data_IF_060264688483
#
_entry.id   IF_060264688483
#
_cell.length_a   1.000
_cell.length_b   1.000
_cell.length_c   1.000
_cell.angle_alpha   90.00
_cell.angle_beta   90.00
_cell.angle_gamma   90.00
#
_symmetry.space_group_name_H-M   'P 1'
#
loop_
_entity.id
_entity.type
_entity.pdbx_description
1 polymer ?
#
# COMPACT_ATOMS: atom_id res chain seq x y z
N UNK A 1 -16.87 19.91 -26.68
CA UNK A 1 -16.06 20.02 -25.55
C UNK A 1 -15.14 19.06 -25.22
N UNK A 2 -14.11 19.18 -25.40
CA UNK A 2 -12.86 17.69 -25.62
C UNK A 2 -12.76 17.70 -24.14
N UNK A 3 -12.89 16.49 -23.59
CA UNK A 3 -12.60 15.91 -22.34
C UNK A 3 -11.63 16.99 -21.87
N UNK A 4 -10.62 17.37 -22.62
CA UNK A 4 -9.03 18.37 -21.70
C UNK A 4 -9.37 19.40 -21.02
N UNK A 5 -10.81 20.17 -21.15
CA UNK A 5 -11.67 21.27 -20.67
C UNK A 5 -11.86 20.80 -19.37
N UNK A 6 -12.49 19.40 -19.32
CA UNK A 6 -13.07 18.97 -17.84
C UNK A 6 -12.08 18.96 -16.96
N UNK A 7 -10.74 18.49 -16.80
CA UNK A 7 -9.71 18.30 -16.24
C UNK A 7 -9.05 19.38 -15.97
N UNK A 8 -9.02 20.86 -16.78
CA UNK A 8 -8.51 21.63 -16.25
C UNK A 8 -9.09 22.84 -15.42
N UNK A 9 -10.96 22.42 -15.38
CA UNK A 9 -11.57 23.15 -14.64
C UNK A 9 -11.37 22.21 -13.15
N UNK A 10 -10.94 21.12 -13.03
CA UNK A 10 -11.18 20.83 -11.27
C UNK A 10 -9.82 21.05 -10.63
N UNK A 11 -8.78 20.89 -11.44
CA UNK A 11 -7.68 21.57 -10.93
C UNK A 11 -6.96 23.10 -10.09
N UNK A 12 -8.17 24.04 -10.82
CA UNK A 12 -8.04 25.41 -10.82
C UNK A 12 -8.47 25.95 -9.15
N UNK A 13 -9.48 25.03 -8.93
CA UNK A 13 -10.32 25.94 -7.76
C UNK A 13 -10.20 25.46 -6.52
N UNK A 14 -9.17 24.88 -6.07
CA UNK A 14 -8.42 24.46 -5.07
C UNK A 14 -7.49 25.32 -4.18
N UNK A 15 -6.50 26.37 -5.17
CA UNK A 15 -5.52 26.99 -4.18
C UNK A 15 -5.90 28.35 -4.44
N UNK A 16 -6.34 29.35 -3.88
CA UNK A 16 -6.66 30.89 -3.72
C UNK A 16 -5.41 31.38 -4.51
N UNK A 17 -5.17 31.52 -5.94
CA UNK A 17 -4.32 32.49 -6.20
C UNK A 17 -5.30 33.67 -6.87
N UNK A 18 -4.14 35.09 -6.65
CA UNK A 18 -4.77 35.96 -7.27
C UNK A 18 -4.93 36.10 -8.94
N UNK A 19 -6.19 36.05 -9.26
CA UNK A 19 -6.20 36.59 -10.96
C UNK A 19 -5.22 36.86 -12.07
N UNK A 20 -4.33 38.05 -11.56
CA UNK A 20 -2.95 38.59 -12.54
C UNK A 20 -2.12 37.58 -12.35
N UNK A 21 -1.87 36.39 -11.56
CA UNK A 21 -1.11 35.68 -12.05
C UNK A 21 -1.27 34.28 -13.03
N UNK A 22 -2.98 34.01 -12.83
CA UNK A 22 -3.60 33.41 -13.77
C UNK A 22 -3.40 34.15 -15.19
N UNK A 23 -3.73 35.48 -15.92
CA UNK A 23 -3.20 35.56 -17.41
C UNK A 23 -1.90 35.83 -17.47
N UNK A 24 -0.86 35.97 -16.92
CA UNK A 24 0.30 35.75 -17.01
C UNK A 24 0.99 34.18 -17.40
N UNK A 25 0.83 33.54 -16.25
CA UNK A 25 0.94 31.68 -16.64
C UNK A 25 -0.17 31.12 -17.77
N UNK A 26 -1.31 31.76 -18.09
CA UNK A 26 -1.75 31.26 -19.64
C UNK A 26 -1.48 31.64 -21.15
N UNK A 27 -0.96 33.18 -20.84
CA UNK A 27 -0.43 33.77 -21.87
C UNK A 27 1.15 33.28 -22.44
N UNK A 28 2.24 33.06 -21.12
CA UNK A 28 3.23 32.17 -21.48
C UNK A 28 3.20 30.54 -21.97
N UNK A 29 1.87 29.60 -21.11
CA UNK A 29 1.66 28.71 -21.75
C UNK A 29 1.19 28.56 -23.36
N UNK A 30 0.03 29.26 -23.83
CA UNK A 30 -0.43 29.12 -25.05
C UNK A 30 1.13 29.92 -26.11
N UNK A 31 2.09 30.47 -25.54
CA UNK A 31 3.36 30.71 -26.68
C UNK A 31 4.05 29.87 -26.57
N UNK A 32 4.05 28.28 -25.93
CA UNK A 32 5.16 27.37 -26.24
C UNK A 32 4.21 26.48 -26.65
N UNK A 33 3.39 25.97 -27.67
CA UNK A 33 2.83 25.01 -28.07
C UNK A 33 3.05 25.24 -29.38
N UNK A 34 4.19 24.22 -29.88
CA UNK A 34 4.84 24.33 -31.42
C UNK A 34 3.13 23.90 -32.33
N UNK A 35 2.83 24.92 -33.19
CA UNK A 35 1.70 24.58 -34.24
C UNK A 35 1.70 23.33 -35.81
N UNK A 36 3.10 23.17 -34.83
CA UNK A 36 4.13 22.10 -36.01
C UNK A 36 3.57 20.89 -35.84
N UNK A 37 3.85 20.47 -34.94
CA UNK A 37 3.34 19.11 -34.13
C UNK A 37 1.24 18.89 -34.60
N UNK A 38 0.65 19.73 -34.16
CA UNK A 38 -0.30 19.68 -34.91
C UNK A 38 -1.05 19.13 -36.42
N UNK A 39 -0.26 19.74 -36.92
CA UNK A 39 -0.30 19.41 -38.79
C UNK A 39 0.66 18.00 -38.73
N UNK A 40 1.53 17.91 -38.18
CA UNK A 40 2.05 16.67 -38.46
C UNK A 40 0.96 15.13 -37.98
N UNK A 41 0.55 15.19 -36.44
CA UNK A 41 -0.16 15.05 -36.40
C UNK A 41 -1.97 14.68 -37.26
N UNK A 42 -2.29 15.73 -37.93
CA UNK A 42 -3.50 15.87 -38.97
C UNK A 42 -2.73 15.02 -39.86
N UNK A 43 -2.15 15.07 -40.47
CA UNK A 43 -1.29 14.75 -41.74
C UNK A 43 -1.11 12.49 -41.55
N UNK A 44 -1.02 12.63 -40.26
CA UNK A 44 -0.76 11.02 -40.31
C UNK A 44 -2.27 10.26 -39.68
N UNK A 45 -2.79 11.55 -39.01
CA UNK A 45 -4.56 11.12 -39.25
C UNK A 45 -5.34 10.96 -40.42
N UNK A 46 -4.95 11.62 -41.56
CA UNK A 46 -5.26 11.88 -43.04
C UNK A 46 -4.64 10.22 -43.61
N UNK A 47 -3.46 10.11 -43.54
CA UNK A 47 -2.65 8.82 -43.95
C UNK A 47 -3.47 7.34 -43.52
N UNK A 48 -3.87 7.98 -42.05
CA UNK A 48 -4.26 6.44 -41.56
C UNK A 48 -5.93 5.93 -41.86
N UNK A 49 -6.33 7.10 -42.31
CA UNK A 49 -7.93 7.10 -42.76
C UNK A 49 -7.64 6.43 -44.08
N UNK A 50 -6.95 6.94 -45.34
CA UNK A 50 -6.82 6.70 -46.30
C UNK A 50 -6.23 5.56 -46.53
N UNK A 51 -5.53 4.92 -45.27
CA UNK A 51 -4.67 3.04 -45.06
C UNK A 51 -6.09 2.17 -44.96
N UNK A 52 -6.72 3.20 -44.01
CA UNK A 52 -8.55 2.07 -43.77
C UNK A 52 -9.29 2.12 -44.62
N UNK A 53 -9.49 3.04 -45.43
CA UNK A 53 -10.25 2.80 -46.97
C UNK A 53 -9.77 1.80 -48.00
N UNK A 54 -8.47 2.07 -47.95
CA UNK A 54 -7.70 1.09 -49.17
C UNK A 54 -7.96 -0.31 -48.61
N UNK A 55 -7.59 -0.60 -47.38
CA UNK A 55 -7.67 -1.85 -46.36
C UNK A 55 -9.65 -2.43 -46.67
N UNK A 56 -10.49 -1.64 -46.64
CA UNK A 56 -11.61 -2.07 -47.12
C UNK A 56 -12.41 -2.22 -48.55
N UNK A 57 -11.54 -1.14 -49.73
CA UNK A 57 -12.04 -1.63 -50.41
C UNK A 57 -11.61 -3.02 -50.86
N UNK A 58 -9.97 -3.12 -50.59
CA UNK A 58 -9.69 -4.18 -50.92
C UNK A 58 -10.52 -5.42 -50.46
N UNK A 59 -11.15 -5.68 -48.94
CA UNK A 59 -11.67 -6.37 -48.55
C UNK A 59 -13.27 -6.60 -49.14
N UNK A 60 -13.46 -5.65 -49.59
CA UNK A 60 -15.19 -5.66 -50.74
C UNK A 60 -15.08 -6.13 -52.19
N UNK A 61 -13.62 -5.67 -52.38
CA UNK A 61 -13.17 -6.13 -53.74
C UNK A 61 -13.08 -7.81 -53.65
N UNK A 62 -12.32 -7.99 -52.80
CA UNK A 62 -11.86 -10.00 -52.86
C UNK A 62 -13.51 -10.66 -52.75
N UNK A 63 -14.37 -9.87 -51.52
CA UNK A 63 -15.67 -10.53 -51.45
C UNK A 63 -16.55 -10.67 -52.96
N UNK A 64 -16.61 -9.86 -53.86
CA UNK A 64 -17.15 -9.48 -55.02
C UNK A 64 -16.52 -10.44 -56.07
N UNK A 65 -15.08 -11.10 -55.65
CA UNK A 65 -14.45 -11.83 -56.56
C UNK A 65 -15.27 -13.23 -56.44
N UNK A 66 -15.05 -13.61 -54.90
CA UNK A 66 -15.76 -14.76 -54.13
C UNK A 66 -17.29 -14.91 -54.66
N UNK A 67 -18.20 -14.08 -54.93
CA UNK A 67 -19.35 -14.29 -55.45
C UNK A 67 -19.25 -14.29 -57.05
N UNK A 68 -18.52 -14.07 -57.27
CA UNK A 68 -18.42 -13.94 -58.96
C UNK A 68 -17.89 -15.34 -59.29
N UNK A 69 -17.51 -15.70 -58.75
CA UNK A 69 -17.02 -17.20 -59.05
C UNK A 69 -17.98 -18.64 -59.01
N UNK A 70 -19.40 -18.06 -58.06
CA UNK A 70 -20.53 -19.07 -58.46
C UNK A 70 -21.51 -18.77 -59.90
N UNK A 71 -21.13 -19.62 -60.91
CA UNK A 71 -22.12 -19.34 -62.25
C UNK A 71 -21.45 -20.63 -62.73
N UNK A 72 -21.67 -22.00 -62.91
CA UNK A 72 -21.77 -22.58 -64.11
C UNK A 72 -21.93 -24.17 -63.10
N UNK A 73 -23.47 -24.55 -62.77
CA UNK A 73 -24.09 -26.48 -63.38
C UNK A 73 -25.23 -26.44 -62.89
N UNK A 74 -26.12 -26.34 -63.85
CA UNK A 74 -27.24 -27.14 -63.37
C UNK A 74 -27.45 -28.73 -62.91
N UNK A 75 -28.23 -29.14 -62.56
CA UNK A 75 -29.46 -29.93 -62.58
C UNK A 75 -30.85 -30.01 -61.99
N UNK A 76 -31.90 -30.51 -62.30
CA UNK A 76 -33.19 -29.95 -62.11
C UNK A 76 -33.52 -31.36 -61.21
N UNK A 77 -34.71 -31.15 -59.92
CA UNK A 77 -35.63 -31.81 -60.63
C UNK A 77 -37.35 -31.40 -59.54
N UNK A 78 -38.14 -32.15 -60.42
CA UNK A 78 -39.28 -30.89 -60.16
C UNK A 78 -40.29 -31.49 -58.34
N UNK A 79 -41.36 -30.37 -58.10
CA UNK A 79 -42.85 -30.49 -57.56
C UNK A 79 -42.98 -31.50 -56.75
N UNK A 80 -43.64 -31.33 -55.67
CA UNK A 80 -45.13 -29.92 -55.05
C UNK A 80 -45.53 -29.64 -54.03
N UNK A 81 -45.63 -28.71 -53.73
CA UNK A 81 -46.86 -27.89 -53.18
C UNK A 81 -47.60 -28.72 -51.70
N UNK A 82 -46.94 -27.24 -50.43
CA UNK A 82 -47.86 -26.58 -50.01
C UNK A 82 -48.93 -27.18 -48.53
N UNK A 83 -49.53 -26.17 -47.84
CA UNK A 83 -49.18 -24.62 -47.24
C UNK A 83 -48.55 -24.56 -45.93
N UNK A 84 -47.95 -23.43 -45.58
CA UNK A 84 -47.75 -22.24 -44.77
C UNK A 84 -48.57 -22.31 -43.30
N UNK A 85 -47.46 -22.79 -42.49
CA UNK A 85 -47.84 -21.82 -41.11
C UNK A 85 -47.09 -20.99 -40.82
N UNK A 86 -47.55 -19.75 -40.41
CA UNK A 86 -47.19 -18.36 -40.03
C UNK A 86 -47.05 -18.46 -38.55
N UNK A 87 -45.38 -18.34 -38.59
CA UNK A 87 -44.80 -18.19 -36.87
C UNK A 87 -43.94 -16.87 -36.87
N UNK A 88 -44.17 -15.48 -36.56
CA UNK A 88 -44.12 -14.64 -36.54
C UNK A 88 -42.07 -14.88 -35.66
N UNK A 89 -41.18 -14.67 -36.89
CA UNK A 89 -39.64 -14.88 -35.96
C UNK A 89 -39.21 -13.67 -35.90
N UNK A 90 -39.46 -13.44 -34.51
CA UNK A 90 -39.18 -11.92 -34.20
C UNK A 90 -37.25 -11.86 -34.35
N UNK A 91 -37.31 -10.40 -35.48
CA UNK A 91 -36.26 -10.01 -35.69
C UNK A 91 -35.07 -9.49 -34.15
N UNK A 92 -34.24 -10.31 -34.24
CA UNK A 92 -33.49 -10.75 -33.43
C UNK A 92 -32.70 -8.82 -33.24
N UNK A 93 -32.31 -8.28 -32.99
CA UNK A 93 -31.54 -7.08 -33.46
C UNK A 93 -30.03 -7.29 -34.22
N UNK A 94 -29.97 -6.67 -34.61
CA UNK A 94 -28.51 -6.64 -35.86
C UNK A 94 -27.48 -6.84 -34.58
N UNK A 95 -26.73 -7.94 -34.52
CA UNK A 95 -25.47 -7.98 -34.00
C UNK A 95 -24.33 -7.00 -34.33
N UNK A 96 -24.53 -5.89 -33.34
CA UNK A 96 -22.98 -5.26 -33.71
C UNK A 96 -21.55 -5.50 -33.55
N UNK A 97 -21.38 -6.34 -34.63
CA UNK A 97 -20.22 -7.32 -34.90
C UNK A 97 -18.79 -6.74 -33.86
N UNK A 98 -18.39 -5.54 -34.19
CA UNK A 98 -17.38 -4.73 -33.61
C UNK A 98 -17.33 -4.67 -32.58
N UNK A 99 -18.45 -4.78 -31.37
CA UNK A 99 -18.30 -4.38 -30.16
C UNK A 99 -17.97 -5.86 -29.55
N UNK A 100 -18.63 -7.06 -30.03
CA UNK A 100 -18.49 -8.40 -29.42
C UNK A 100 -17.02 -8.94 -29.86
N UNK A 101 -16.24 -8.33 -31.43
CA UNK A 101 -15.03 -9.00 -31.13
C UNK A 101 -13.99 -8.21 -30.07
N UNK A 102 -14.31 -6.90 -30.02
CA UNK A 102 -13.37 -6.00 -28.87
C UNK A 102 -13.15 -6.96 -27.70
N UNK A 103 -14.92 -7.05 -27.48
CA UNK A 103 -14.60 -7.85 -25.79
C UNK A 103 -14.10 -9.50 -25.73
N UNK A 104 -14.02 -9.82 -26.78
CA UNK A 104 -13.21 -11.71 -26.51
C UNK A 104 -12.30 -11.04 -26.96
N UNK A 105 -11.56 -10.07 -27.74
CA UNK A 105 -10.01 -9.97 -27.13
C UNK A 105 -9.63 -9.43 -26.10
N UNK A 106 -10.29 -8.13 -25.38
CA UNK A 106 -10.09 -8.07 -24.21
C UNK A 106 -10.39 -9.36 -23.12
N UNK A 107 -10.62 -10.37 -23.24
CA UNK A 107 -10.88 -11.68 -22.16
C UNK A 107 -9.84 -12.09 -22.55
N UNK A 108 -9.90 -12.73 -23.85
CA UNK A 108 -8.19 -13.46 -24.26
C UNK A 108 -6.88 -12.53 -23.81
N UNK A 109 -7.23 -11.75 -23.47
CA UNK A 109 -6.04 -10.71 -22.99
C UNK A 109 -5.81 -10.82 -21.74
N UNK A 110 -6.71 -10.89 -20.66
CA UNK A 110 -6.76 -11.29 -19.63
C UNK A 110 -6.41 -12.62 -19.46
N UNK A 111 -6.66 -13.54 -20.15
CA UNK A 111 -6.59 -15.66 -19.61
C UNK A 111 -5.41 -15.60 -19.95
N UNK A 112 -4.78 -14.84 -21.06
CA UNK A 112 -3.14 -14.89 -21.40
C UNK A 112 -2.47 -14.05 -20.42
N UNK A 113 -2.96 -13.15 -19.81
CA UNK A 113 -1.93 -12.56 -18.92
C UNK A 113 -1.04 -13.24 -17.87
N UNK A 114 -0.27 -12.79 -17.47
CA UNK A 114 0.93 -13.79 -16.46
C UNK A 114 0.02 -14.05 -15.25
N UNK A 115 -0.03 -15.24 -14.62
CA UNK A 115 -0.57 -15.29 -13.22
C UNK A 115 -0.87 -14.67 -12.06
N UNK A 116 0.23 -13.66 -12.02
CA UNK A 116 0.28 -12.60 -10.73
C UNK A 116 -0.57 -11.22 -11.32
N UNK A 117 -1.06 -11.00 -12.57
CA UNK A 117 -1.57 -10.21 -12.85
C UNK A 117 -3.26 -10.10 -12.76
N UNK A 118 -3.32 -12.03 -13.38
CA UNK A 118 -4.37 -12.29 -12.92
C UNK A 118 -5.31 -12.32 -11.78
N UNK A 119 -3.72 -12.66 -10.96
CA UNK A 119 -4.65 -12.71 -9.34
C UNK A 119 -5.05 -11.52 -9.11
N UNK A 120 -3.78 -10.12 -9.03
CA UNK A 120 -4.26 -9.00 -8.68
C UNK A 120 -5.12 -8.55 -8.75
N UNK A 121 -6.16 -8.76 -10.54
CA UNK A 121 -7.21 -8.55 -10.53
C UNK A 121 -8.59 -9.05 -9.75
N UNK A 122 -7.99 -9.87 -9.15
CA UNK A 122 -9.29 -10.86 -8.49
C UNK A 122 -9.39 -10.40 -7.15
N UNK A 123 -8.35 -10.14 -6.94
CA UNK A 123 -7.86 -9.80 -5.23
C UNK A 123 -8.44 -8.46 -5.25
N UNK A 124 -8.17 -7.33 -6.29
CA UNK A 124 -8.91 -5.88 -6.80
C UNK A 124 -10.16 -6.18 -6.78
N UNK A 125 -10.89 -7.25 -7.15
CA UNK A 125 -12.74 -7.35 -7.18
C UNK A 125 -12.98 -7.46 -5.67
N UNK A 126 -12.26 -8.79 -5.24
CA UNK A 126 -12.82 -8.92 -3.45
C UNK A 126 -12.38 -7.69 -2.71
N UNK A 127 -11.28 -6.84 -2.94
CA UNK A 127 -11.51 -5.70 -2.15
C UNK A 127 -12.61 -4.27 -2.64
N UNK A 128 -12.63 -4.63 -4.09
CA UNK A 128 -13.88 -3.50 -3.95
C UNK A 128 -15.30 -4.15 -3.47
N UNK A 129 -15.95 -5.48 -3.44
CA UNK A 129 -17.07 -6.31 -3.29
C UNK A 129 -17.27 -6.14 -2.13
N UNK A 130 -16.13 -6.86 -1.18
CA UNK A 130 -16.11 -7.13 0.06
C UNK A 130 -17.17 -8.75 0.46
N UNK A 131 -17.30 -9.28 -0.69
CA UNK A 131 -18.37 -10.29 -0.68
C UNK A 131 -17.07 -11.79 -1.00
N UNK A 132 -17.51 -12.84 -0.41
CA UNK A 132 -17.18 -13.88 -0.73
C UNK A 132 -17.98 -14.41 -2.03
N UNK A 133 -16.68 -14.65 -2.92
CA UNK A 133 -17.55 -15.04 -4.33
C UNK A 133 -16.96 -16.25 -4.53
N UNK A 134 -17.64 -17.24 -6.04
CA UNK A 134 -17.33 -18.42 -6.37
C UNK A 134 -16.47 -17.83 -7.59
N UNK A 135 -15.31 -19.48 -7.98
CA UNK A 135 -14.72 -19.18 -8.78
C UNK A 135 -15.46 -18.84 -10.89
N UNK A 136 -16.58 -18.79 -10.50
CA UNK A 136 -17.54 -18.93 -11.52
C UNK A 136 -18.44 -17.02 -11.74
N UNK A 137 -18.63 -16.71 -10.52
CA UNK A 137 -18.97 -15.10 -10.41
C UNK A 137 -17.32 -14.48 -10.57
N UNK A 138 -16.40 -15.10 -10.18
CA UNK A 138 -15.45 -14.41 -10.31
C UNK A 138 -14.96 -14.00 -11.61
N UNK A 139 -15.08 -14.92 -12.41
CA UNK A 139 -15.07 -15.36 -14.19
C UNK A 139 -15.85 -14.78 -14.69
N UNK A 140 -17.22 -14.01 -14.68
CA UNK A 140 -18.42 -13.33 -14.58
C UNK A 140 -17.79 -11.64 -14.60
N UNK A 141 -17.35 -11.66 -13.69
CA UNK A 141 -16.80 -10.13 -13.42
C UNK A 141 -15.32 -9.77 -13.96
N UNK A 142 -14.63 -10.57 -13.72
CA UNK A 142 -13.21 -10.47 -14.18
C UNK A 142 -12.70 -10.84 -15.24
N UNK A 143 -13.03 -11.85 -15.91
CA UNK A 143 -12.66 -12.68 -16.74
C UNK A 143 -11.60 -13.94 -16.71
N UNK A 144 -11.15 -13.83 -15.47
CA UNK A 144 -10.37 -14.67 -15.22
C UNK A 144 -11.05 -15.91 -14.72
N UNK A 145 -10.45 -16.84 -15.66
CA UNK A 145 -10.62 -18.05 -15.52
C UNK A 145 -9.98 -19.44 -14.48
N UNK A 146 -10.74 -19.50 -13.15
CA UNK A 146 -9.35 -19.99 -12.17
C UNK A 146 -10.03 -21.56 -12.31
N UNK A 147 -11.16 -22.55 -12.86
CA UNK A 147 -11.15 -23.31 -13.11
C UNK A 147 -10.10 -24.08 -13.60
N UNK A 148 -10.11 -23.40 -15.33
CA UNK A 148 -9.24 -23.98 -16.25
C UNK A 148 -7.01 -23.57 -15.77
N UNK A 149 -7.05 -22.40 -14.92
CA UNK A 149 -5.93 -22.35 -14.49
C UNK A 149 -5.76 -22.47 -12.91
N UNK A 150 -4.87 -24.10 -12.94
CA UNK A 150 -4.97 -24.21 -11.65
C UNK A 150 -3.86 -23.56 -10.52
N UNK A 151 -2.85 -23.00 -11.63
CA UNK A 151 -2.11 -22.11 -10.97
C UNK A 151 -2.15 -20.48 -10.25
N UNK A 152 -3.85 -20.39 -11.08
CA UNK A 152 -3.91 -19.20 -10.59
C UNK A 152 -4.73 -19.21 -9.35
N UNK A 153 -5.64 -21.20 -8.91
CA UNK A 153 -6.15 -20.89 -8.09
C UNK A 153 -5.39 -21.42 -7.01
N UNK A 154 -4.62 -21.93 -6.89
CA UNK A 154 -3.21 -22.36 -6.05
C UNK A 154 -2.58 -21.16 -5.71
N UNK A 155 -2.14 -20.51 -6.28
CA UNK A 155 -1.33 -19.55 -5.99
C UNK A 155 -2.29 -18.22 -4.90
N UNK A 156 -3.15 -18.38 -5.30
CA UNK A 156 -4.60 -17.11 -4.33
C UNK A 156 -5.37 -18.01 -3.24
N UNK A 157 -5.37 -19.29 -3.36
CA UNK A 157 -5.16 -19.73 -2.18
C UNK A 157 -4.24 -19.95 -1.10
N UNK A 158 -3.15 -19.98 -1.78
CA UNK A 158 -1.86 -19.44 -0.59
C UNK A 158 -1.77 -18.20 -0.19
N UNK A 159 -2.63 -17.18 -0.79
CA UNK A 159 -2.14 -15.83 -0.88
C UNK A 159 -2.55 -15.58 0.50
N UNK A 160 -1.62 -14.08 1.61
CA UNK A 160 -2.57 -13.86 2.79
C UNK A 160 -3.44 -12.92 2.63
N UNK A 161 -3.50 -12.43 1.70
CA UNK A 161 -5.09 -11.70 1.37
C UNK A 161 -6.19 -12.19 1.09
N UNK A 162 -6.38 -13.36 0.98
CA UNK A 162 -7.27 -14.31 0.23
C UNK A 162 -7.54 -15.07 0.92
N UNK A 163 -8.92 -15.24 1.12
CA UNK A 163 -9.28 -16.62 2.48
C UNK A 163 -10.39 -17.45 1.58
N UNK A 164 -9.91 -18.51 1.54
CA UNK A 164 -10.71 -19.65 0.58
C UNK A 164 -11.49 -20.58 1.51
N UNK A 165 -12.59 -20.73 1.29
CA UNK A 165 -13.42 -21.12 2.15
C UNK A 165 -13.81 -22.96 1.54
N UNK A 166 -13.07 -23.20 1.05
CA UNK A 166 -13.44 -24.72 0.19
C UNK A 166 -14.39 -24.61 -1.02
N UNK A 167 -15.55 -23.54 -1.27
CA UNK A 167 -15.87 -22.70 -2.07
C UNK A 167 -15.92 -21.69 -2.43
N UNK A 168 -15.82 -20.37 -1.54
CA UNK A 168 -15.95 -18.94 -2.37
C UNK A 168 -14.30 -18.73 -1.34
N UNK A 169 -14.36 -17.70 -2.55
CA UNK A 169 -12.71 -16.56 -2.22
C UNK A 169 -13.45 -15.18 -1.29
N UNK A 170 -12.92 -15.29 -0.39
CA UNK A 170 -13.18 -13.86 0.28
C UNK A 170 -11.76 -13.04 0.32
N UNK A 171 -11.98 -11.53 0.32
CA UNK A 171 -10.80 -10.63 0.57
C UNK A 171 -10.36 -11.10 2.44
N UNK A 172 -9.35 -11.09 2.72
CA UNK A 172 -8.39 -10.96 4.03
C UNK A 172 -7.91 -9.86 4.10
N UNK A 173 -8.20 -9.02 5.14
CA UNK A 173 -7.61 -7.94 5.45
C UNK A 173 -6.39 -8.08 6.77
N UNK A 174 -5.69 -7.08 7.11
CA UNK A 174 -4.50 -7.61 7.73
C UNK A 174 -5.19 -7.80 9.39
N UNK A 175 -6.25 -6.86 9.53
CA UNK A 175 -7.02 -6.73 11.12
C UNK A 175 -7.98 -7.16 10.78
N UNK A 176 -8.89 -8.32 10.70
CA UNK A 176 -10.83 -8.68 10.65
C UNK A 176 -11.47 -7.74 11.56
N UNK A 177 -11.57 -6.37 11.10
CA UNK A 177 -12.40 -5.34 11.97
C UNK A 177 -13.42 -5.34 11.00
N UNK A 178 -14.81 -5.14 11.50
CA UNK A 178 -16.32 -5.29 10.65
C UNK A 178 -16.35 -3.81 11.54
N UNK A 179 -16.25 -3.30 12.56
CA UNK A 179 -16.82 -2.07 13.18
C UNK A 179 -16.04 -0.93 13.82
N UNK A 180 -16.48 0.05 13.69
CA UNK A 180 -16.17 1.03 14.93
C UNK A 180 -15.48 0.57 16.43
N UNK A 181 -16.11 0.02 16.88
CA UNK A 181 -16.25 -0.54 18.81
C UNK A 181 -15.32 -1.35 18.37
N UNK A 182 -14.84 -2.40 17.49
CA UNK A 182 -13.43 -3.55 17.24
C UNK A 182 -12.22 -2.61 16.78
N UNK A 183 -12.56 -1.63 16.03
CA UNK A 183 -11.83 -0.60 16.10
C UNK A 183 -10.39 0.12 17.00
N UNK A 184 -11.86 0.43 18.01
CA UNK A 184 -11.38 1.10 19.53
C UNK A 184 -10.80 -0.48 20.30
N UNK A 185 -11.19 -1.39 20.57
CA UNK A 185 -10.75 -2.32 20.84
C UNK A 185 -9.57 -2.87 20.17
N UNK A 186 -8.98 -3.12 19.17
CA UNK A 186 -8.26 -3.06 18.40
C UNK A 186 -7.13 -2.09 19.06
N UNK A 187 -7.23 -0.90 18.85
CA UNK A 187 -6.02 -0.21 19.07
C UNK A 187 -5.52 0.49 20.34
N UNK A 188 -6.66 -0.05 21.57
CA UNK A 188 -6.48 -0.22 22.90
C UNK A 188 -5.67 -1.44 23.34
N UNK A 189 -5.67 -2.74 22.43
CA UNK A 189 -4.93 -3.24 23.12
C UNK A 189 -3.30 -3.23 22.44
N UNK A 190 -3.43 -2.47 21.36
CA UNK A 190 -1.48 -2.03 20.54
C UNK A 190 -0.95 -0.60 21.43
N UNK A 191 -0.50 -0.76 22.41
CA UNK A 191 0.00 0.22 23.19
C UNK A 191 0.91 0.85 22.04
N UNK A 192 1.56 0.23 21.51
CA UNK A 192 2.56 0.72 20.24
C UNK A 192 2.09 1.67 19.09
N UNK A 193 0.87 1.51 18.87
CA UNK A 193 0.18 2.08 17.55
C UNK A 193 0.12 0.95 16.44
N UNK A 194 -0.93 1.27 16.05
CA UNK A 194 -0.99 0.69 14.62
C UNK A 194 -1.13 1.95 13.56
N UNK A 195 -0.59 1.47 12.32
CA UNK A 195 0.13 2.56 11.19
C UNK A 195 -1.56 2.13 10.21
N UNK A 196 -1.90 3.75 10.03
CA UNK A 196 -3.04 3.31 9.43
C UNK A 196 -3.12 2.93 7.61
N UNK A 197 -1.96 2.61 7.13
CA UNK A 197 -1.96 1.54 6.17
C UNK A 197 -2.58 0.33 5.96
N UNK A 198 -2.38 0.06 7.58
CA UNK A 198 -2.67 -1.60 7.67
C UNK A 198 -4.12 -1.74 8.61
N UNK A 199 -5.09 -0.17 8.53
CA UNK A 199 -6.28 -0.08 9.30
C UNK A 199 -6.97 0.03 8.02
N UNK A 200 -7.12 0.91 6.73
CA UNK A 200 -7.57 1.30 5.58
C UNK A 200 -8.11 -0.05 4.73
N UNK A 201 -7.62 -1.10 5.21
CA UNK A 201 -7.88 -2.19 4.17
C UNK A 201 -8.79 -3.29 5.07
N UNK A 202 -9.33 -2.37 6.03
CA UNK A 202 -10.17 -3.61 6.84
C UNK A 202 -11.57 -3.45 6.77
N UNK A 203 -12.24 -2.29 6.81
CA UNK A 203 -13.20 -2.27 6.18
C UNK A 203 -13.73 -0.69 5.02
N UNK A 204 -14.37 -0.38 4.23
CA UNK A 204 -14.60 0.52 3.72
C UNK A 204 -14.77 2.08 4.28
N UNK A 205 -15.44 2.16 5.40
CA UNK A 205 -15.57 3.46 6.39
C UNK A 205 -14.97 3.58 7.63
N UNK A 206 -14.06 2.85 7.47
CA UNK A 206 -12.22 3.12 8.61
C UNK A 206 -12.08 4.51 8.92
N UNK A 207 -11.68 5.30 7.63
CA UNK A 207 -11.20 6.69 7.79
C UNK A 207 -12.27 7.49 8.32
N UNK A 208 -13.23 7.31 8.46
CA UNK A 208 -14.33 8.24 8.59
C UNK A 208 -14.60 7.98 9.75
N UNK A 209 -14.26 6.69 10.77
CA UNK A 209 -14.60 6.00 12.13
C UNK A 209 -13.07 6.25 13.37
N UNK A 210 -12.39 6.62 12.17
CA UNK A 210 -10.93 6.83 12.51
C UNK A 210 -10.98 8.67 12.83
N UNK A 211 -11.40 9.04 12.20
CA UNK A 211 -11.43 10.67 12.28
C UNK A 211 -12.78 10.96 13.02
N UNK A 212 -13.74 9.95 13.45
CA UNK A 212 -14.87 10.45 14.60
C UNK A 212 -14.27 9.65 15.94
N UNK A 213 -13.21 8.90 16.17
CA UNK A 213 -12.49 8.59 16.84
C UNK A 213 -11.28 9.45 18.02
N UNK A 214 -11.16 10.05 16.96
CA UNK A 214 -10.02 11.34 17.34
C UNK A 214 -10.77 12.44 17.62
N UNK A 215 -12.02 12.86 16.77
CA UNK A 215 -12.57 13.99 17.78
C UNK A 215 -13.47 13.90 18.47
N UNK A 216 -13.62 12.36 18.90
CA UNK A 216 -14.00 11.81 20.50
C UNK A 216 -13.37 11.99 21.78
N UNK A 217 -11.89 11.94 20.92
CA UNK A 217 -10.50 12.16 22.02
C UNK A 217 -10.13 10.62 22.46
N UNK A 218 -10.67 9.52 21.83
CA UNK A 218 -10.33 7.86 22.08
C UNK A 218 -8.92 7.42 21.94
N UNK A 219 -8.36 7.86 20.60
CA UNK A 219 -7.17 7.69 19.47
C UNK A 219 -6.70 9.18 19.44
N UNK A 220 -5.09 9.09 19.32
CA UNK A 220 -4.60 10.16 18.65
C UNK A 220 -4.04 9.48 17.20
N UNK A 221 -4.41 10.30 16.42
CA UNK A 221 -3.15 10.15 15.16
C UNK A 221 -2.15 11.20 14.65
N UNK A 222 -1.10 10.18 14.77
CA UNK A 222 -0.45 10.81 14.84
C UNK A 222 1.13 10.40 13.43
N UNK A 223 1.03 11.86 12.81
CA UNK A 223 1.96 11.56 11.45
C UNK A 223 3.50 11.66 11.92
N UNK A 224 4.04 10.44 11.35
CA UNK A 224 5.14 10.28 11.15
C UNK A 224 5.85 10.61 10.42
N UNK A 225 6.90 12.17 10.72
CA UNK A 225 7.57 12.76 9.76
C UNK A 225 9.04 11.65 8.62
N UNK A 226 9.40 10.60 9.50
CA UNK A 226 9.76 9.97 8.30
C UNK A 226 9.16 9.20 7.09
N UNK A 227 8.31 8.36 7.75
CA UNK A 227 7.25 7.81 6.71
C UNK A 227 6.38 8.45 6.35
N UNK A 228 5.84 9.63 6.23
CA UNK A 228 4.06 10.05 6.38
C UNK A 228 2.87 9.31 6.35
N UNK A 229 3.08 8.28 6.96
CA UNK A 229 2.44 7.52 7.46
C UNK A 229 1.70 8.22 9.13
N UNK A 230 0.03 8.16 8.69
CA UNK A 230 -0.68 8.60 10.30
C UNK A 230 -0.56 7.23 11.10
N UNK A 231 -0.01 7.04 11.92
CA UNK A 231 -0.31 5.97 13.11
C UNK A 231 -1.03 6.40 14.31
N UNK A 232 -2.44 5.57 14.46
CA UNK A 232 -3.34 5.52 15.52
C UNK A 232 -2.84 5.12 16.60
N UNK A 233 -2.57 5.61 17.84
CA UNK A 233 -2.34 5.37 19.14
C UNK A 233 -3.48 5.32 19.76
N UNK A 234 -3.87 4.58 21.43
CA UNK A 234 -4.91 4.88 21.89
C UNK A 234 -5.10 6.04 22.69
N UNK A 235 -5.37 6.97 22.84
CA UNK A 235 -5.25 8.02 24.46
C UNK A 235 -6.51 7.21 25.53
N UNK A 236 -5.60 7.29 26.54
CA UNK A 236 -6.46 6.97 28.03
C UNK A 236 -7.67 8.33 28.00
N UNK A 237 -8.86 7.91 28.17
CA UNK A 237 -9.82 8.95 28.82
C UNK A 237 -9.69 9.33 30.74
N UNK A 238 -8.89 8.48 31.22
CA UNK A 238 -8.49 8.94 32.49
C UNK A 238 -7.56 10.34 33.09
N UNK A 239 -6.71 10.75 31.61
CA UNK A 239 -5.56 11.77 31.96
C UNK A 239 -6.05 12.83 30.67
N UNK A 240 -7.47 13.50 30.74
CA UNK A 240 -7.75 14.94 30.27
C UNK A 240 -7.28 15.81 31.00
N UNK A 241 -6.45 16.42 30.81
CA UNK A 241 -5.97 17.57 31.48
C UNK A 241 -6.03 18.51 30.74
N UNK A 242 -7.16 19.81 30.71
CA UNK A 242 -6.98 20.86 29.90
C UNK A 242 -6.59 21.60 30.50
N UNK A 243 -5.50 22.12 29.73
CA UNK A 243 -4.78 23.21 30.24
C UNK A 243 -5.03 24.67 29.19
N UNK A 244 -4.80 25.65 29.71
CA UNK A 244 -4.95 26.96 28.98
C UNK A 244 -3.77 26.88 27.63
N UNK A 245 -3.80 27.87 27.12
CA UNK A 245 -2.75 28.07 25.71
C UNK A 245 -2.15 29.27 26.97
N UNK A 246 -2.11 29.67 27.26
CA UNK A 246 -1.36 30.48 28.12
C UNK A 246 -0.79 30.41 29.18
N UNK A 247 -1.21 28.91 29.39
CA UNK A 247 -0.40 28.30 30.61
C UNK A 247 0.93 27.35 29.63
N UNK A 248 0.10 26.81 28.79
CA UNK A 248 1.54 26.30 27.80
C UNK A 248 2.43 27.00 27.82
N UNK A 249 2.14 28.60 26.94
CA UNK A 249 2.92 29.40 26.70
C UNK A 249 3.58 29.62 27.84
N UNK A 250 3.47 30.11 28.72
CA UNK A 250 4.37 30.11 29.94
C UNK A 250 5.26 29.08 30.43
N UNK A 251 4.89 27.74 30.45
CA UNK A 251 5.58 26.66 30.77
C UNK A 251 6.64 26.46 30.03
N UNK A 252 6.56 26.79 28.52
CA UNK A 252 7.62 26.78 27.31
C UNK A 252 8.26 27.78 27.23
N UNK A 253 8.14 28.98 27.91
CA UNK A 253 9.21 29.85 28.34
C UNK A 253 9.97 30.22 29.25
N UNK A 254 9.38 29.03 30.91
CA UNK A 254 10.60 29.01 31.90
C UNK A 254 11.81 28.16 31.21
N UNK A 255 12.79 28.76 31.06
CA UNK A 255 14.01 28.51 30.73
C UNK A 255 14.44 27.18 32.06
N UNK A 256 14.97 26.33 31.46
CA UNK A 256 15.69 25.57 32.69
C UNK A 256 17.11 25.43 32.43
N UNK A 257 17.73 25.48 33.66
CA UNK A 257 19.11 25.63 33.64
C UNK A 257 20.04 24.90 32.76
N UNK A 258 20.83 24.36 32.35
CA UNK A 258 21.41 23.17 31.45
C UNK A 258 22.33 22.66 32.22
N UNK A 259 22.72 23.19 33.35
CA UNK A 259 23.33 22.14 34.24
C UNK A 259 22.42 21.40 35.24
N UNK A 260 22.52 20.53 35.69
CA UNK A 260 22.10 19.33 36.49
C UNK A 260 22.42 20.25 38.42
N UNK A 261 23.60 20.93 38.57
CA UNK A 261 24.12 21.73 39.42
C UNK A 261 23.19 22.83 40.01
N UNK A 262 22.94 23.37 38.96
CA UNK A 262 22.15 25.09 39.24
C UNK A 262 20.56 24.52 39.54
N UNK A 263 19.82 23.42 38.80
CA UNK A 263 18.80 22.88 39.17
C UNK A 263 18.75 22.28 40.47
N UNK A 264 19.68 21.64 40.73
CA UNK A 264 19.35 21.19 42.32
C UNK A 264 19.98 22.34 43.50
N UNK A 265 20.88 23.19 43.16
CA UNK A 265 20.74 24.48 43.90
C UNK A 265 19.50 25.42 44.09
N UNK A 266 18.84 25.33 43.04
CA UNK A 266 17.54 26.01 43.13
C UNK A 266 16.03 25.27 43.49
N UNK A 267 16.40 23.88 43.29
CA UNK A 267 15.96 23.08 44.08
C UNK A 267 15.62 23.35 45.19
N UNK A 268 16.90 23.12 46.13
CA UNK A 268 17.35 23.47 47.73
C UNK A 268 16.89 24.97 48.35
N UNK A 269 17.30 25.76 47.36
CA UNK A 269 16.94 27.35 47.69
C UNK A 269 15.26 27.27 47.95
N UNK A 270 14.69 27.08 46.85
CA UNK A 270 13.28 26.33 46.50
C UNK A 270 12.19 26.28 48.00
N UNK A 271 13.62 25.00 49.08
CA UNK A 271 13.08 23.78 49.63
C UNK A 271 12.87 22.79 49.42
N UNK A 272 12.66 22.37 48.18
CA UNK A 272 12.59 21.26 47.39
C UNK A 272 13.61 20.11 47.81
N UNK A 273 13.22 19.54 47.95
CA UNK A 273 14.49 17.68 47.60
C UNK A 273 14.47 17.57 46.55
N UNK A 274 16.13 17.82 45.72
CA UNK A 274 16.49 17.31 44.82
C UNK A 274 16.32 15.53 44.28
N UNK A 275 15.72 15.41 42.86
CA UNK A 275 15.85 14.01 43.16
C UNK A 275 16.97 13.15 42.62
N UNK A 276 17.82 13.83 42.11
CA UNK A 276 19.12 13.76 41.99
C UNK A 276 20.44 14.34 43.09
N UNK A 277 21.31 13.88 43.33
CA UNK A 277 22.43 14.05 43.97
C UNK A 277 23.82 14.28 43.62
N UNK A 278 23.52 15.44 42.47
CA UNK A 278 25.18 15.31 41.55
C UNK A 278 25.52 16.56 41.94
N UNK A 279 25.77 17.16 43.24
CA UNK A 279 26.54 17.80 43.94
C UNK A 279 27.73 16.96 44.62
N UNK A 280 27.23 16.10 45.63
CA UNK A 280 27.86 14.53 46.15
C UNK A 280 28.61 13.54 44.81
N UNK A 281 27.52 13.48 43.42
CA UNK A 281 28.30 13.04 42.68
C UNK A 281 29.52 13.84 42.12
N UNK A 282 29.25 15.09 41.71
CA UNK A 282 30.73 15.48 41.59
C UNK A 282 31.59 15.90 42.43
N UNK A 283 31.13 15.94 43.63
CA UNK A 283 32.68 16.39 45.00
C UNK A 283 33.31 14.78 45.10
N UNK A 284 32.05 13.89 44.67
CA UNK A 284 33.09 12.35 45.37
C UNK A 284 33.99 11.47 43.95
N UNK A 285 33.41 12.35 42.77
CA UNK A 285 34.28 12.50 41.27
C UNK A 285 35.74 13.16 41.74
N UNK A 286 35.74 14.56 42.02
CA UNK A 286 36.69 15.35 42.43
C UNK A 286 37.61 14.68 43.86
N UNK A 287 36.91 14.35 44.55
CA UNK A 287 37.45 13.53 45.56
C UNK A 287 38.34 12.22 45.34
N UNK A 288 37.74 11.62 44.20
CA UNK A 288 38.39 10.75 43.75
C UNK A 288 39.31 10.96 42.63
N UNK A 289 39.62 12.05 42.56
CA UNK A 289 40.03 13.11 41.61
C UNK A 289 41.51 12.94 41.65
N UNK A 290 42.46 12.55 42.67
CA UNK A 290 43.98 11.77 42.92
C UNK A 290 43.83 10.55 43.65
N UNK A 291 42.63 9.75 43.24
CA UNK A 291 43.13 7.90 43.94
C UNK A 291 42.55 7.53 42.71
N UNK A 292 44.05 6.82 42.34
CA UNK A 292 44.00 5.49 41.32
C UNK A 292 42.85 4.47 41.79
N UNK A 293 41.37 4.49 41.58
CA UNK A 293 40.72 3.60 41.42
C UNK A 293 41.69 2.29 41.07
N UNK A 294 42.05 1.35 41.66
CA UNK A 294 42.53 0.06 40.98
C UNK A 294 41.37 -0.24 40.27
N UNK A 295 41.71 -0.11 39.08
CA UNK A 295 41.25 -1.51 38.17
C UNK A 295 40.43 -2.62 38.60
N UNK A 296 38.68 -2.63 38.61
CA UNK A 296 38.39 -4.00 38.26
C UNK A 296 39.65 -4.76 37.97
N UNK A 297 40.34 -5.86 39.07
CA UNK A 297 40.99 -6.75 38.29
C UNK A 297 40.26 -7.57 38.18
N UNK A 298 40.74 -7.91 36.52
CA UNK A 298 40.19 -9.28 36.01
C UNK A 298 40.34 -10.14 37.16
N UNK A 299 39.46 -10.97 37.29
CA UNK A 299 39.19 -12.23 38.03
C UNK A 299 40.11 -12.92 37.18
N UNK A 300 41.84 -13.52 37.14
CA UNK A 300 42.30 -14.46 36.20
C UNK A 300 41.03 -15.40 36.52
N UNK A 301 40.36 -15.77 35.08
CA UNK A 301 39.86 -16.92 35.38
C UNK A 301 40.82 -18.45 35.55
N UNK A 302 41.86 -18.05 36.59
CA UNK A 302 42.16 -19.45 36.90
C UNK A 302 41.52 -20.67 36.51
N UNK A 303 41.58 -21.18 35.11
CA UNK A 303 41.46 -22.62 34.87
C UNK A 303 41.48 -23.75 35.66
N UNK A 304 40.29 -23.95 36.13
CA UNK A 304 40.81 -25.09 37.82
C UNK A 304 40.80 -26.38 36.55
N UNK A 305 41.37 -27.10 36.91
CA UNK A 305 41.41 -28.87 36.48
C UNK A 305 40.11 -29.23 36.25
N UNK A 306 39.14 -28.48 36.36
CA UNK A 306 37.56 -29.64 36.14
C UNK A 306 37.02 -28.96 35.05
N UNK A 307 37.62 -27.51 34.49
CA UNK A 307 36.85 -26.88 33.46
C UNK A 307 37.63 -27.77 32.10
N UNK A 308 36.17 -28.12 31.36
CA UNK A 308 36.11 -28.96 30.24
C UNK A 308 36.71 -27.53 28.77
N UNK A 309 38.00 -27.81 28.08
CA UNK A 309 38.59 -26.78 27.61
C UNK A 309 38.97 -27.51 26.12
N UNK A 310 38.20 -27.05 25.14
CA UNK A 310 37.92 -27.75 23.76
C UNK A 310 39.79 -27.10 23.27
N UNK A 311 40.90 -26.70 23.29
CA UNK A 311 41.34 -26.12 22.56
C UNK A 311 42.78 -26.44 23.57
N UNK A 312 43.01 -27.95 23.11
CA UNK A 312 44.71 -28.45 22.99
C UNK A 312 45.97 -28.32 22.96
N UNK A 313 45.36 -27.50 21.66
CA UNK A 313 47.07 -26.38 20.82
C UNK A 313 47.27 -25.75 21.10
N UNK A 314 47.42 -25.31 22.79
CA UNK A 314 48.04 -24.39 22.97
C UNK A 314 48.76 -24.65 24.44
N UNK A 315 49.53 -24.76 24.34
CA UNK A 315 50.23 -25.12 26.16
C UNK A 315 51.13 -24.24 26.46
N UNK A 316 51.26 -22.99 26.17
CA UNK A 316 51.27 -21.92 27.03
C UNK A 316 51.01 -21.38 28.21
N UNK A 317 49.44 -21.91 28.11
CA UNK A 317 48.56 -21.72 29.23
C UNK A 317 48.57 -22.40 30.17
N UNK A 318 49.15 -23.07 30.29
CA UNK A 318 49.41 -24.74 31.27
C UNK A 318 50.54 -24.15 32.40
N UNK A 319 51.20 -23.97 31.76
CA UNK A 319 52.79 -23.96 32.79
C UNK A 319 52.53 -23.23 34.29
N UNK A 320 51.77 -22.22 33.98
CA UNK A 320 51.27 -21.84 35.45
C UNK A 320 50.85 -22.52 36.75
N UNK A 321 50.44 -23.71 36.34
CA UNK A 321 49.75 -25.11 37.06
C UNK A 321 50.82 -26.01 37.43
N UNK A 322 51.48 -26.53 36.68
CA UNK A 322 53.30 -27.26 37.09
C UNK A 322 53.85 -26.49 38.62
N UNK A 323 53.88 -25.11 37.82
CA UNK A 323 54.46 -24.27 39.07
C UNK A 323 54.24 -24.65 40.32
N UNK A 324 53.09 -24.48 40.61
CA UNK A 324 52.20 -24.67 42.23
C UNK A 324 52.68 -26.01 42.54
N UNK A 325 52.60 -26.91 41.64
CA UNK A 325 52.73 -28.66 42.91
C UNK A 325 54.40 -28.55 42.55
N UNK A 326 55.06 -27.79 42.38
CA UNK A 326 56.61 -27.83 43.14
C UNK A 326 56.92 -27.22 44.15
N UNK A 327 55.83 -26.16 44.70
CA UNK A 327 55.82 -25.51 45.96
C UNK A 327 55.36 -25.94 47.39
N UNK A 328 55.06 -27.08 47.57
CA UNK A 328 54.55 -27.55 48.52
C UNK A 328 55.06 -29.11 48.98
N UNK A 329 56.36 -29.27 48.55
CA UNK A 329 57.27 -30.25 48.75
C UNK A 329 58.52 -29.87 50.02
#
# INVERSE_FOLDING_TARGET
>A
MSLSQSLLHFFWFSWGFPRVLQLIVMSLFARLFPVHLMMALQESLAKFKKQQEKCQTTLTTIAAKQAASKTTTTQKANSSNVPSSVNSRSLAPPVKFSNDTERLQHINSIRKAPVGAQMKRVIDLLFETRQALTPEQINEACYVDMNASKAVFDSLRNNLKVNYDGKCFSYKSKHDLKDKSQLLGLVRKFAEGIPIIDLKDAYPNVMDDLQTLKAAGQIWLLSNFDSQEDIAYPNDPKVPIKVDDDLKQLFRGIELPRDMLDIEKDLQKNGMKPATNTAKRRAAAQIQGISSKPKPKKKKHEISKRTKLTNAHLPELFQSLADKDKKKE
#
